data_IF_922058612489
#
_entry.id   IF_922058612489
#
_cell.length_a   1.000
_cell.length_b   1.000
_cell.length_c   1.000
_cell.angle_alpha   90.00
_cell.angle_beta   90.00
_cell.angle_gamma   90.00
#
_symmetry.space_group_name_H-M   'P 1'
#
loop_
_entity.id
_entity.type
_entity.pdbx_description
1 polymer ?
#
# COMPACT_ATOMS: atom_id res chain seq x y z
N UNK A 1 4.24 -14.24 -10.63
CA UNK A 1 2.90 -13.76 -10.28
C UNK A 1 2.62 -12.45 -10.41
N UNK A 2 1.93 -12.06 -11.60
CA UNK A 2 1.53 -10.62 -11.81
C UNK A 2 -0.03 -10.39 -11.21
N UNK A 3 0.23 -9.47 -10.13
CA UNK A 3 -1.22 -9.06 -9.58
C UNK A 3 -1.72 -7.66 -10.49
N UNK A 4 -2.39 -8.15 -11.34
CA UNK A 4 -3.56 -7.24 -11.57
C UNK A 4 -4.53 -6.39 -10.56
N UNK A 5 -4.09 -5.47 -10.18
CA UNK A 5 -6.02 -4.64 -9.61
C UNK A 5 -6.13 -3.86 -11.14
N UNK A 6 -7.23 -4.00 -11.12
CA UNK A 6 -7.80 -3.43 -12.01
C UNK A 6 -8.74 -2.33 -11.85
N UNK A 7 -8.18 -1.15 -12.06
CA UNK A 7 -9.39 0.02 -11.83
C UNK A 7 -9.50 0.14 -13.93
N UNK A 8 -10.48 1.08 -14.12
CA UNK A 8 -11.50 1.08 -15.14
C UNK A 8 -10.54 1.70 -16.23
N UNK A 9 -9.56 2.25 -15.90
CA UNK A 9 -9.06 3.14 -17.01
C UNK A 9 -7.49 3.06 -17.33
N UNK A 10 -7.16 1.87 -17.07
CA UNK A 10 -5.37 1.51 -17.57
C UNK A 10 -5.70 0.29 -18.97
N UNK A 11 -5.13 0.40 -20.00
CA UNK A 11 -5.26 -0.75 -21.07
C UNK A 11 -3.82 -1.48 -20.85
N UNK A 12 -4.31 -2.29 -19.65
CA UNK A 12 -3.39 -3.58 -18.86
C UNK A 12 -3.28 -4.72 -19.78
N UNK A 13 -3.74 -4.65 -20.93
CA UNK A 13 -4.11 -5.67 -21.90
C UNK A 13 -2.54 -6.13 -22.35
N UNK A 14 -1.70 -4.88 -22.92
CA UNK A 14 -0.59 -5.93 -23.14
C UNK A 14 0.78 -6.40 -22.63
N UNK A 15 0.53 -6.52 -21.31
CA UNK A 15 1.76 -6.78 -20.47
C UNK A 15 1.43 -8.33 -19.76
N UNK A 16 0.32 -8.76 -19.91
CA UNK A 16 -0.03 -10.37 -19.40
C UNK A 16 0.63 -11.22 -21.17
N UNK A 17 1.82 -11.21 -20.88
CA UNK A 17 2.34 -12.36 -21.78
C UNK A 17 1.76 -13.79 -21.54
N UNK A 18 1.27 -14.57 -22.19
CA UNK A 18 0.39 -16.11 -22.44
C UNK A 18 0.91 -17.22 -21.73
N UNK A 19 1.74 -16.96 -20.92
CA UNK A 19 2.55 -18.42 -20.52
C UNK A 19 2.95 -18.57 -18.78
N UNK A 20 2.02 -17.45 -18.50
CA UNK A 20 1.94 -17.97 -17.54
C UNK A 20 0.81 -17.99 -16.89
N UNK A 21 -0.11 -18.30 -15.59
CA UNK A 21 -1.42 -18.96 -14.54
C UNK A 21 -1.26 -17.20 -14.72
N UNK A 22 -2.28 -16.87 -15.22
CA UNK A 22 -2.77 -15.17 -14.62
C UNK A 22 -4.07 -15.49 -13.35
N UNK A 23 -4.09 -15.16 -12.42
CA UNK A 23 -5.26 -15.05 -11.34
C UNK A 23 -5.87 -14.09 -11.30
N UNK A 24 -7.12 -13.98 -11.76
CA UNK A 24 -7.67 -12.60 -11.47
C UNK A 24 -8.52 -12.23 -9.94
N UNK A 25 -8.13 -11.49 -9.26
CA UNK A 25 -8.36 -11.07 -8.10
C UNK A 25 -9.47 -10.05 -8.43
N UNK A 26 -10.67 -10.42 -8.09
CA UNK A 26 -12.27 -9.71 -8.34
C UNK A 26 -12.73 -9.35 -7.21
N UNK A 27 -11.59 -7.81 -6.51
CA UNK A 27 -12.11 -6.47 -5.85
C UNK A 27 -11.94 -7.20 -4.57
N UNK A 28 -11.56 -5.81 -3.84
CA UNK A 28 -11.28 -6.29 -2.53
C UNK A 28 -12.44 -5.76 -1.52
N UNK A 29 -14.00 -5.57 -1.80
CA UNK A 29 -14.99 -5.17 -1.64
C UNK A 29 -16.21 -5.79 -1.99
N UNK A 30 -16.26 -7.10 -2.44
CA UNK A 30 -17.66 -7.54 -2.66
C UNK A 30 -19.20 -7.54 -2.30
N UNK A 31 -18.57 -7.23 -0.72
CA UNK A 31 -19.35 -6.82 0.25
C UNK A 31 -20.54 -5.83 0.46
N UNK A 32 -20.05 -4.59 -0.30
CA UNK A 32 -20.91 -3.47 -0.77
C UNK A 32 -21.52 -3.44 -2.20
N UNK A 33 -21.54 -4.40 -3.02
CA UNK A 33 -21.98 -4.46 -4.13
C UNK A 33 -23.56 -5.76 -3.41
N UNK A 34 -24.82 -5.02 -5.08
CA UNK A 34 -25.34 -6.39 -4.50
C UNK A 34 -25.38 -7.49 -5.36
N UNK A 35 -25.73 -8.29 -4.53
CA UNK A 35 -24.70 -9.94 -5.28
C UNK A 35 -25.53 -10.23 -7.02
N UNK A 36 -26.29 -9.95 -7.22
CA UNK A 36 -26.84 -10.23 -8.73
C UNK A 36 -25.79 -9.25 -9.85
N UNK A 37 -25.39 -8.38 -8.95
CA UNK A 37 -24.41 -7.21 -10.02
C UNK A 37 -22.95 -8.51 -9.75
N UNK A 38 -22.69 -9.13 -8.68
CA UNK A 38 -21.51 -9.78 -8.31
C UNK A 38 -21.71 -11.18 -9.56
N UNK A 39 -22.93 -11.90 -9.18
CA UNK A 39 -23.38 -13.19 -10.31
C UNK A 39 -23.64 -12.64 -11.33
N UNK A 40 -23.74 -11.26 -12.34
CA UNK A 40 -23.47 -11.30 -13.69
C UNK A 40 -21.95 -10.92 -13.96
N UNK A 41 -21.44 -10.38 -13.31
CA UNK A 41 -20.25 -9.72 -13.38
C UNK A 41 -18.78 -11.33 -13.11
N UNK A 42 -19.68 -12.52 -12.61
CA UNK A 42 -18.83 -13.42 -12.33
C UNK A 42 -19.21 -14.97 -13.39
N UNK A 43 -20.31 -14.49 -13.90
CA UNK A 43 -20.72 -14.77 -15.40
C UNK A 43 -20.02 -13.99 -17.03
N UNK A 44 -19.68 -12.89 -16.90
CA UNK A 44 -19.19 -12.02 -17.78
C UNK A 44 -17.83 -12.79 -17.87
N UNK A 45 -17.08 -12.50 -16.29
CA UNK A 45 -15.80 -12.73 -16.67
C UNK A 45 -15.07 -14.35 -16.77
N UNK A 46 -16.14 -15.20 -16.60
CA UNK A 46 -16.21 -16.71 -16.95
C UNK A 46 -16.31 -16.59 -18.16
N UNK A 47 -16.82 -16.12 -18.92
CA UNK A 47 -17.38 -15.73 -20.39
C UNK A 47 -16.29 -15.14 -21.03
N UNK A 48 -15.24 -14.34 -20.64
CA UNK A 48 -13.92 -13.57 -21.13
C UNK A 48 -13.23 -14.89 -20.72
N UNK A 49 -13.25 -15.65 -20.01
CA UNK A 49 -12.00 -17.01 -20.43
C UNK A 49 -12.09 -18.21 -21.15
N UNK A 50 -12.85 -17.58 -22.31
CA UNK A 50 -12.99 -18.67 -23.32
C UNK A 50 -11.78 -18.15 -25.06
N UNK A 51 -11.78 -19.21 -25.45
CA UNK A 51 -10.47 -18.87 -26.49
C UNK A 51 -10.15 -18.09 -27.56
N UNK A 52 -11.38 -17.30 -27.59
CA UNK A 52 -11.69 -16.49 -28.99
C UNK A 52 -11.49 -15.13 -29.16
N UNK A 53 -10.94 -14.72 -27.98
CA UNK A 53 -10.53 -13.44 -28.17
C UNK A 53 -9.18 -12.47 -27.50
N UNK A 54 -8.50 -12.01 -28.36
CA UNK A 54 -7.21 -11.25 -27.90
C UNK A 54 -7.26 -10.99 -26.32
N UNK A 55 -7.68 -11.02 -25.52
CA UNK A 55 -7.54 -11.40 -24.25
C UNK A 55 -7.19 -12.24 -23.17
N UNK A 56 -6.66 -11.41 -22.35
CA UNK A 56 -5.95 -12.15 -21.20
C UNK A 56 -7.08 -13.75 -20.76
N UNK A 57 -6.38 -14.36 -20.69
CA UNK A 57 -7.19 -16.03 -20.32
C UNK A 57 -6.55 -15.59 -18.58
N UNK A 58 -7.95 -15.78 -17.80
CA UNK A 58 -7.91 -15.88 -16.51
C UNK A 58 -7.85 -17.07 -15.85
N UNK A 59 -7.03 -17.83 -15.27
CA UNK A 59 -7.49 -19.85 -14.89
C UNK A 59 -8.50 -19.51 -13.66
N UNK A 60 -8.72 -18.32 -12.97
CA UNK A 60 -9.98 -18.99 -11.81
C UNK A 60 -10.26 -17.01 -11.16
N UNK A 61 -11.30 -16.88 -10.96
CA UNK A 61 -11.94 -16.03 -10.49
C UNK A 61 -12.51 -15.79 -9.02
N UNK A 62 -12.15 -15.03 -8.07
CA UNK A 62 -12.14 -15.29 -6.81
C UNK A 62 -13.18 -14.04 -5.91
N UNK A 63 -14.14 -14.13 -5.55
CA UNK A 63 -14.93 -13.24 -5.18
C UNK A 63 -14.53 -12.76 -3.95
N UNK A 64 -14.41 -11.19 -3.50
CA UNK A 64 -13.84 -11.28 -1.84
C UNK A 64 -14.38 -10.12 -1.28
N UNK A 65 -13.99 -10.08 -0.02
CA UNK A 65 -14.26 -8.85 0.81
C UNK A 65 -12.84 -8.64 2.03
N UNK A 66 -12.45 -8.22 1.47
CA UNK A 66 -11.08 -8.38 2.37
C UNK A 66 -11.40 -7.70 4.04
N UNK A 67 -11.95 -6.77 4.27
CA UNK A 67 -12.57 -5.40 5.16
C UNK A 67 -13.42 -7.03 5.77
N UNK A 68 -14.09 -7.56 5.33
CA UNK A 68 -15.27 -8.73 5.93
C UNK A 68 -14.57 -10.16 6.06
N UNK A 69 -12.90 -10.41 6.05
CA UNK A 69 -12.59 -11.01 5.23
C UNK A 69 -13.87 -12.67 4.93
N UNK A 70 -14.41 -11.77 4.11
CA UNK A 70 -15.31 -13.17 3.34
C UNK A 70 -14.34 -13.61 1.87
N UNK A 71 -14.47 -14.69 2.04
CA UNK A 71 -14.24 -15.04 0.61
C UNK A 71 -12.38 -15.38 0.32
N UNK A 72 -11.99 -15.22 1.34
CA UNK A 72 -10.21 -15.58 1.93
C UNK A 72 -9.90 -17.10 2.17
N UNK A 73 -10.78 -18.17 2.39
CA UNK A 73 -10.52 -19.01 2.44
C UNK A 73 -10.63 -20.10 0.94
N UNK A 74 -11.77 -19.62 0.60
CA UNK A 74 -11.00 -20.42 -0.97
C UNK A 74 -10.41 -19.97 -1.58
N UNK A 75 -10.01 -18.67 -1.72
CA UNK A 75 -8.73 -18.44 -2.33
C UNK A 75 -7.50 -18.89 -1.50
N UNK A 76 -7.00 -18.80 -0.18
CA UNK A 76 -5.63 -19.39 0.45
C UNK A 76 -5.60 -20.84 -0.18
N UNK A 77 -7.00 -21.94 -0.22
CA UNK A 77 -6.55 -23.38 -0.49
C UNK A 77 -6.51 -23.59 -1.99
N UNK A 78 -6.66 -22.54 -2.57
CA UNK A 78 -6.62 -22.78 -4.35
C UNK A 78 -5.09 -22.35 -4.36
N UNK A 79 -5.00 -21.14 -3.54
CA UNK A 79 -3.49 -20.73 -4.19
C UNK A 79 -2.30 -22.25 -3.48
N UNK A 80 -3.14 -22.44 -2.45
CA UNK A 80 -2.17 -23.92 -1.70
C UNK A 80 -2.04 -24.97 -2.72
N UNK A 81 -3.13 -25.52 -3.58
CA UNK A 81 -3.15 -26.51 -4.18
C UNK A 81 -2.59 -26.36 -5.47
N UNK A 82 -2.01 -24.91 -5.91
CA UNK A 82 -1.45 -24.63 -7.35
C UNK A 82 0.06 -24.46 -6.99
N UNK A 83 0.19 -23.97 -5.61
CA UNK A 83 1.57 -23.83 -5.01
C UNK A 83 2.67 -25.00 -5.61
N UNK A 84 3.95 -24.41 -5.78
CA UNK A 84 4.77 -26.10 -6.16
C UNK A 84 5.74 -26.03 -4.56
N UNK A 85 5.84 -27.50 -4.64
CA UNK A 85 6.50 -27.62 -3.33
C UNK A 85 7.95 -26.96 -3.30
N UNK A 86 8.30 -26.30 -2.39
CA UNK A 86 9.66 -25.56 -2.29
C UNK A 86 10.35 -25.15 -1.24
N UNK A 87 11.03 -24.81 -0.58
CA UNK A 87 11.88 -24.59 0.60
C UNK A 87 11.79 -23.22 0.84
N UNK A 88 11.54 -22.86 1.81
CA UNK A 88 10.61 -21.73 2.68
C UNK A 88 11.80 -20.64 2.81
N UNK A 89 11.81 -19.71 1.77
CA UNK A 89 13.08 -18.48 1.45
C UNK A 89 13.17 -17.49 2.95
N UNK A 90 12.13 -17.53 3.96
CA UNK A 90 11.89 -16.56 4.85
C UNK A 90 11.63 -17.20 5.96
N UNK A 91 12.02 -17.15 7.34
CA UNK A 91 11.82 -17.58 8.38
C UNK A 91 9.93 -17.55 9.02
N UNK A 92 9.22 -18.39 9.85
CA UNK A 92 7.97 -18.25 10.06
C UNK A 92 7.70 -16.91 11.26
N UNK A 93 8.59 -16.50 11.64
CA UNK A 93 8.68 -14.89 12.45
C UNK A 93 8.70 -13.73 11.81
N UNK A 94 9.18 -14.03 10.36
CA UNK A 94 9.45 -12.47 9.34
C UNK A 94 8.59 -12.07 8.75
N UNK A 95 8.04 -11.32 9.63
CA UNK A 95 6.61 -10.53 8.64
C UNK A 95 6.87 -9.99 7.95
N UNK A 96 8.03 -9.14 7.65
CA UNK A 96 8.20 -8.62 6.51
C UNK A 96 9.72 -8.03 5.85
N UNK A 97 10.20 -7.88 4.66
CA UNK A 97 11.57 -7.79 4.18
C UNK A 97 11.43 -6.16 4.43
N UNK A 98 10.69 -5.40 4.66
CA UNK A 98 10.03 -4.04 4.84
C UNK A 98 11.47 -3.79 6.04
N UNK A 99 12.97 -2.72 5.35
CA UNK A 99 13.46 -2.45 6.37
C UNK A 99 12.71 -1.17 7.50
N UNK A 100 13.50 -0.91 8.56
CA UNK A 100 12.93 0.21 9.37
C UNK A 100 13.06 1.49 8.96
N UNK A 101 14.11 1.86 8.23
CA UNK A 101 13.67 3.32 7.37
C UNK A 101 12.10 3.43 6.96
N UNK A 102 11.85 2.36 6.02
CA UNK A 102 11.23 2.19 4.83
C UNK A 102 9.83 2.04 5.88
N UNK A 103 10.19 1.36 7.22
CA UNK A 103 8.60 1.45 7.76
C UNK A 103 8.63 2.92 8.30
N UNK A 104 9.24 3.73 8.62
CA UNK A 104 9.53 4.71 9.46
C UNK A 104 8.66 5.85 8.50
N UNK A 105 8.84 5.67 7.41
CA UNK A 105 8.77 6.75 5.45
C UNK A 105 7.49 6.56 5.99
N UNK A 106 7.03 5.00 5.78
CA UNK A 106 5.16 4.70 5.28
C UNK A 106 4.67 5.09 6.52
N UNK A 107 4.87 4.23 7.76
CA UNK A 107 4.08 5.03 8.51
C UNK A 107 3.86 6.57 8.67
N UNK A 108 4.83 7.82 8.35
CA UNK A 108 4.67 8.93 8.49
C UNK A 108 4.24 9.38 7.39
N UNK A 109 3.98 8.69 5.73
CA UNK A 109 3.21 9.07 4.61
C UNK A 109 1.53 8.64 4.93
N UNK A 110 1.68 7.69 5.91
CA UNK A 110 0.20 7.84 6.03
C UNK A 110 -0.63 8.32 6.95
N UNK A 111 0.64 9.33 7.97
CA UNK A 111 0.02 10.17 8.17
C UNK A 111 -0.63 11.43 8.17
N UNK A 112 0.27 11.39 7.03
CA UNK A 112 0.11 12.87 5.59
C UNK A 112 -1.33 12.13 4.73
N UNK A 113 -1.45 11.20 4.77
CA UNK A 113 -3.01 10.33 4.32
C UNK A 113 -3.97 10.86 5.13
N UNK A 114 -3.97 10.79 6.31
CA UNK A 114 -5.25 10.69 7.55
C UNK A 114 -5.54 12.38 7.62
N UNK A 115 -4.22 13.43 7.39
CA UNK A 115 -4.77 14.41 8.34
C UNK A 115 -4.60 15.58 7.13
N UNK A 116 -3.79 15.42 6.00
CA UNK A 116 -3.77 16.67 4.68
C UNK A 116 -4.62 16.00 3.73
N UNK A 117 -5.40 17.53 3.91
CA UNK A 117 -6.86 16.73 2.49
C UNK A 117 -5.85 16.93 1.01
N UNK A 118 -6.42 17.09 0.05
CA UNK A 118 -6.68 16.93 -1.47
C UNK A 118 -5.40 16.14 -2.30
N UNK A 119 -4.99 16.85 -2.78
CA UNK A 119 -3.41 16.47 -3.63
C UNK A 119 -2.17 16.74 -3.12
N UNK A 120 -2.41 16.93 -1.90
CA UNK A 120 -1.27 17.45 -0.86
C UNK A 120 0.04 15.70 -0.56
N UNK A 121 -0.86 15.64 -0.08
CA UNK A 121 0.15 14.04 0.45
C UNK A 121 1.03 13.04 -0.73
N UNK A 122 0.14 13.27 -2.21
CA UNK A 122 1.14 12.72 -3.32
C UNK A 122 2.08 13.73 -3.63
N UNK A 123 2.39 15.15 -2.83
CA UNK A 123 3.17 16.09 -3.75
C UNK A 123 4.43 15.67 -2.52
N UNK A 124 4.16 15.52 -1.70
CA UNK A 124 5.57 15.57 -0.37
C UNK A 124 6.30 14.42 -0.51
N UNK A 125 7.18 14.68 -0.41
CA UNK A 125 8.63 13.51 -0.54
C UNK A 125 9.28 13.70 0.85
N UNK A 126 9.57 12.19 1.45
CA UNK A 126 9.90 12.28 2.74
C UNK A 126 11.45 11.36 3.08
N UNK A 127 12.51 11.74 3.33
CA UNK A 127 13.69 10.87 3.52
C UNK A 127 14.34 11.29 4.85
N UNK A 128 15.10 9.90 5.20
CA UNK A 128 15.98 10.12 6.30
C UNK A 128 16.77 10.74 6.13
N UNK A 129 17.29 11.61 7.35
CA UNK A 129 18.57 12.44 7.54
C UNK A 129 19.73 11.88 7.88
N UNK A 130 18.93 11.30 9.28
CA UNK A 130 20.02 11.05 10.14
C UNK A 130 19.14 10.01 11.01
N UNK A 131 20.13 9.21 11.45
CA UNK A 131 19.53 8.26 12.43
C UNK A 131 20.66 7.62 13.73
N UNK A 132 20.11 8.34 15.64
CA UNK A 132 20.71 8.01 16.19
C UNK A 132 19.97 7.34 17.00
N UNK A 133 20.79 6.53 17.94
CA UNK A 133 20.49 5.80 19.26
C UNK A 133 20.52 6.19 20.54
N UNK A 134 20.29 6.91 21.62
CA UNK A 134 20.66 7.17 22.67
C UNK A 134 19.72 6.17 24.13
N UNK A 135 20.18 5.88 24.74
CA UNK A 135 19.84 5.21 25.75
C UNK A 135 18.51 4.15 25.26
N UNK A 136 18.83 3.37 24.38
CA UNK A 136 18.04 2.50 24.07
C UNK A 136 16.84 3.38 22.66
N UNK A 137 16.53 4.54 23.32
CA UNK A 137 15.73 5.21 21.87
C UNK A 137 16.56 5.68 20.46
N UNK A 138 15.81 5.53 19.93
CA UNK A 138 16.01 5.45 18.31
C UNK A 138 15.36 6.93 18.08
N UNK A 139 15.93 8.22 17.57
CA UNK A 139 16.31 9.45 16.88
C UNK A 139 16.01 9.34 15.28
N UNK A 140 14.82 9.47 15.28
CA UNK A 140 15.23 10.03 13.82
C UNK A 140 14.85 11.00 12.90
N UNK A 141 15.89 11.77 12.52
CA UNK A 141 15.33 12.84 11.52
C UNK A 141 15.20 12.75 10.24
N UNK A 142 14.05 13.22 9.71
CA UNK A 142 13.21 12.93 8.88
C UNK A 142 13.22 14.40 7.86
N UNK A 143 14.06 14.53 6.55
CA UNK A 143 13.39 15.58 6.17
C UNK A 143 12.35 15.56 4.92
N UNK A 144 10.97 16.25 5.21
CA UNK A 144 10.15 16.65 4.24
C UNK A 144 9.90 17.59 3.42
N UNK A 145 9.91 17.28 2.06
CA UNK A 145 10.11 18.46 1.02
C UNK A 145 8.64 18.74 0.11
N UNK A 146 8.01 19.98 0.32
CA UNK A 146 7.24 20.10 -0.30
C UNK A 146 7.48 20.90 -1.93
N UNK A 147 6.45 21.37 -2.81
CA UNK A 147 6.50 22.01 -3.61
C UNK A 147 6.70 23.59 -3.96
N UNK A 148 6.23 23.97 -2.55
CA UNK A 148 5.78 25.20 -2.29
C UNK A 148 5.71 25.75 -1.21
N UNK A 149 6.16 26.79 -0.45
CA UNK A 149 5.66 27.62 0.34
C UNK A 149 4.51 26.94 0.89
N UNK A 150 3.54 27.74 -0.04
CA UNK A 150 2.19 27.52 0.32
C UNK A 150 1.89 26.22 1.09
N UNK A 151 2.41 24.65 0.28
CA UNK A 151 2.07 23.89 0.73
C UNK A 151 2.49 23.96 2.38
N UNK A 152 3.86 23.90 2.31
CA UNK A 152 5.02 23.61 3.44
C UNK A 152 3.48 24.68 4.97
N UNK A 153 3.09 25.61 4.45
CA UNK A 153 2.24 26.27 5.55
C UNK A 153 1.23 25.29 5.94
N UNK A 154 0.80 24.73 4.69
CA UNK A 154 -0.54 24.01 5.26
C UNK A 154 -0.12 22.62 6.05
N UNK A 155 1.51 21.82 5.95
CA UNK A 155 2.19 20.83 6.27
C UNK A 155 1.90 21.00 8.20
N UNK A 156 2.46 22.15 8.03
CA UNK A 156 2.84 23.21 9.28
C UNK A 156 1.17 23.03 10.21
N UNK A 157 0.58 23.60 9.32
CA UNK A 157 -0.76 23.97 10.13
C UNK A 157 -0.66 25.38 11.12
N UNK A 158 -2.19 25.42 11.52
CA UNK A 158 -1.77 26.78 12.72
C UNK A 158 -0.92 26.26 13.77
N UNK A 159 0.39 26.96 13.49
CA UNK A 159 1.25 27.39 15.37
C UNK A 159 1.89 26.22 15.27
N UNK A 160 1.91 25.08 14.18
CA UNK A 160 2.72 23.85 13.60
C UNK A 160 2.08 22.96 14.75
N UNK A 161 1.18 22.81 15.20
CA UNK A 161 -0.17 22.26 15.93
C UNK A 161 -0.62 20.53 14.84
N UNK A 162 -0.46 20.81 13.50
CA UNK A 162 -1.02 19.63 12.71
C UNK A 162 0.16 18.84 12.59
N UNK A 163 1.60 19.34 11.74
CA UNK A 163 2.78 18.76 12.26
C UNK A 163 3.02 17.88 13.50
N UNK A 164 2.66 18.64 14.60
CA UNK A 164 3.06 17.86 16.05
C UNK A 164 2.08 17.01 15.60
N UNK A 165 0.72 16.74 15.45
CA UNK A 165 -0.17 15.75 15.41
C UNK A 165 -0.22 14.62 14.95
N UNK A 166 0.90 14.77 13.54
CA UNK A 166 0.91 13.91 12.33
C UNK A 166 2.22 13.14 13.04
N UNK A 167 3.33 13.78 13.54
CA UNK A 167 4.31 13.14 14.29
C UNK A 167 4.29 12.26 15.31
N UNK A 168 3.76 12.66 16.22
CA UNK A 168 3.01 11.96 17.44
C UNK A 168 2.14 11.25 17.14
N UNK A 169 1.64 11.20 16.21
CA UNK A 169 0.41 9.57 15.57
C UNK A 169 1.25 8.90 15.17
N UNK A 170 2.45 9.23 14.28
CA UNK A 170 3.60 8.41 13.57
C UNK A 170 4.41 7.19 14.61
N UNK A 171 4.63 7.88 15.79
CA UNK A 171 5.58 7.89 17.14
C UNK A 171 4.79 6.70 17.71
N UNK A 172 3.55 7.02 17.69
CA UNK A 172 2.74 5.91 18.77
C UNK A 172 2.53 4.57 17.96
N UNK A 173 2.07 4.84 16.63
CA UNK A 173 2.24 3.77 15.74
C UNK A 173 3.15 2.77 15.68
N UNK A 174 4.53 3.50 15.39
CA UNK A 174 5.82 2.54 14.79
C UNK A 174 6.20 2.11 16.61
N UNK A 175 5.97 2.70 17.56
CA UNK A 175 5.95 1.69 19.18
C UNK A 175 4.87 0.71 18.81
N UNK A 176 4.10 0.34 18.27
CA UNK A 176 2.74 -0.20 18.54
C UNK A 176 3.37 -1.37 16.94
N UNK A 177 3.70 -1.13 17.06
CA UNK A 177 4.03 -2.03 15.48
C UNK A 177 5.76 -2.54 15.73
N UNK A 178 6.57 -1.98 16.30
CA UNK A 178 8.10 -2.07 16.47
C UNK A 178 8.37 -2.69 18.26
N UNK A 179 7.36 -2.11 18.80
CA UNK A 179 7.86 -2.32 20.95
C UNK A 179 9.02 -1.50 20.63
N UNK A 180 9.62 -0.71 19.96
CA UNK A 180 10.52 0.14 20.39
C UNK A 180 9.97 1.47 20.38
N UNK A 181 10.78 1.91 21.71
CA UNK A 181 10.94 3.73 21.87
C UNK A 181 11.62 4.71 20.75
N UNK A 182 10.72 5.13 19.62
CA UNK A 182 10.98 6.04 18.18
C UNK A 182 10.49 7.11 18.61
N UNK A 183 11.96 8.23 18.47
CA UNK A 183 11.01 9.56 18.27
C UNK A 183 11.59 10.35 16.84
N UNK A 184 10.86 10.80 16.38
CA UNK A 184 10.49 11.34 14.73
C UNK A 184 11.07 12.95 15.15
N UNK A 185 12.34 13.74 14.44
CA UNK A 185 12.01 14.87 13.77
C UNK A 185 11.65 15.39 12.34
N UNK A 186 11.31 16.29 12.56
CA UNK A 186 10.82 16.72 10.99
C UNK A 186 11.48 18.04 10.48
N UNK A 187 12.39 17.84 9.65
CA UNK A 187 12.80 19.65 9.15
C UNK A 187 11.85 19.13 7.53
N UNK A 188 11.11 20.59 7.62
CA UNK A 188 10.43 21.48 6.79
C UNK A 188 11.68 21.97 5.43
N UNK A 189 11.27 21.11 4.47
CA UNK A 189 12.34 21.81 3.13
C UNK A 189 11.47 22.65 1.70
N UNK A 190 11.74 23.16 1.23
CA UNK A 190 10.68 23.68 -0.15
C UNK A 190 11.81 23.09 -0.81
N UNK A 191 11.24 22.41 -1.92
CA UNK A 191 12.07 21.80 -3.15
C UNK A 191 12.51 23.10 -4.06
N UNK A 192 14.14 23.07 -4.10
CA UNK A 192 14.59 24.54 -5.15
C UNK A 192 13.99 23.88 -6.27
N UNK A 193 13.75 25.15 -7.52
CA UNK A 193 13.57 24.20 -9.05
C UNK A 193 14.88 24.63 -9.09
N UNK A 194 15.81 23.60 -10.16
CA UNK A 194 17.04 23.95 -10.68
C UNK A 194 16.91 24.91 -11.83
N UNK A 195 17.43 26.47 -11.64
CA UNK A 195 16.92 27.44 -12.76
C UNK A 195 17.75 27.08 -13.75
#
# INVERSE_FOLDING_TARGET
>A
MCFALIWPSLPLASSLTLDAACLLLLRKQTDLLDPKLVEEFLVFAASATLPDSNQARFEAIYPMAARALKGLEVFQEDLLARSKPGDWEFHSSQASEQSLGALILETLREQFYVHLNKELPYTLKQRIEEVSQVDGQLNVLIQVTTRSQSQLRIVIGKQGAMLRRMVQAAEARLRDQTGKSITLRVKLAVASHPK
#
